data_IF_510370778590
#
_entry.id   IF_510370778590
#
_cell.length_a   1.000
_cell.length_b   1.000
_cell.length_c   1.000
_cell.angle_alpha   90.00
_cell.angle_beta   90.00
_cell.angle_gamma   90.00
#
_symmetry.space_group_name_H-M   'P 1'
#
loop_
_entity.id
_entity.type
_entity.pdbx_description
1 polymer ?
#
# COMPACT_ATOMS: atom_id res chain seq x y z
N UNK A 1 26.12 1.47 -40.73
CA UNK A 1 25.80 0.84 -39.13
C UNK A 1 24.81 0.55 -38.82
N UNK A 2 24.59 -0.54 -38.41
CA UNK A 2 23.05 -1.60 -38.31
C UNK A 2 22.61 -1.19 -36.77
N UNK A 3 21.28 -0.65 -36.83
CA UNK A 3 21.34 -0.37 -35.48
C UNK A 3 20.49 -1.75 -35.02
N UNK A 4 21.54 -1.98 -33.20
CA UNK A 4 20.73 -3.12 -32.61
C UNK A 4 19.43 -3.26 -32.42
N UNK A 5 19.03 -4.48 -33.30
CA UNK A 5 17.38 -4.79 -33.06
C UNK A 5 16.97 -4.88 -31.67
N UNK A 6 17.54 -5.44 -30.28
CA UNK A 6 17.87 -5.65 -29.31
C UNK A 6 16.93 -3.97 -28.42
N UNK A 7 17.41 -2.98 -28.45
CA UNK A 7 16.84 -1.99 -28.48
C UNK A 7 15.30 -1.65 -28.10
N UNK A 8 15.18 -1.86 -28.99
CA UNK A 8 12.92 -1.99 -27.97
C UNK A 8 12.78 -2.91 -27.24
N UNK A 9 13.44 -3.96 -27.11
CA UNK A 9 13.45 -4.96 -26.58
C UNK A 9 13.57 -4.82 -24.37
N UNK A 10 14.77 -4.40 -25.02
CA UNK A 10 15.65 -3.99 -23.49
C UNK A 10 14.63 -2.52 -22.77
N UNK A 11 14.12 -1.61 -23.71
CA UNK A 11 13.19 -0.24 -23.50
C UNK A 11 11.88 -0.91 -22.73
N UNK A 12 11.19 -1.96 -23.04
CA UNK A 12 10.03 -2.57 -22.92
C UNK A 12 10.43 -3.01 -21.74
N UNK A 13 11.34 -4.16 -21.45
CA UNK A 13 11.65 -4.47 -19.70
C UNK A 13 11.88 -3.30 -18.61
N UNK A 14 12.42 -2.15 -19.51
CA UNK A 14 12.76 -1.08 -18.13
C UNK A 14 11.61 -0.72 -17.63
N UNK A 15 10.28 -0.63 -18.58
CA UNK A 15 9.53 0.72 -18.55
C UNK A 15 8.37 -0.51 -17.51
N UNK A 16 8.35 -1.27 -17.60
CA UNK A 16 7.79 -2.19 -16.81
C UNK A 16 8.16 -3.05 -15.32
N UNK A 17 9.22 -2.95 -15.13
CA UNK A 17 9.78 -2.59 -13.79
C UNK A 17 10.06 -1.61 -13.45
N UNK A 18 9.68 -0.59 -13.89
CA UNK A 18 9.39 0.97 -12.86
C UNK A 18 8.25 1.14 -11.75
N UNK A 19 6.76 0.12 -12.72
CA UNK A 19 5.70 0.44 -12.11
C UNK A 19 5.76 -0.28 -10.75
N UNK A 20 6.64 -1.34 -10.70
CA UNK A 20 6.41 -2.36 -9.05
C UNK A 20 6.93 -1.12 -7.85
N UNK A 21 7.89 -0.38 -7.98
CA UNK A 21 8.46 0.44 -7.23
C UNK A 21 7.83 1.84 -6.89
N UNK A 22 5.99 2.02 -7.55
CA UNK A 22 5.78 2.60 -7.23
C UNK A 22 4.37 2.31 -6.28
N UNK A 23 4.78 1.18 -5.19
CA UNK A 23 4.31 0.42 -4.24
C UNK A 23 3.80 1.85 -2.92
N UNK A 24 2.81 1.73 -2.63
CA UNK A 24 2.43 3.13 -2.18
C UNK A 24 3.29 3.14 -0.04
N UNK A 25 3.36 3.86 0.14
CA UNK A 25 4.15 3.50 1.68
C UNK A 25 2.81 3.38 2.88
N UNK A 26 2.18 2.42 2.48
CA UNK A 26 1.12 2.03 3.57
C UNK A 26 1.65 1.65 4.70
N UNK A 27 1.13 2.22 6.25
CA UNK A 27 2.07 1.89 7.10
C UNK A 27 1.06 2.35 8.50
N UNK A 28 0.49 0.97 9.24
CA UNK A 28 -0.38 0.95 10.46
C UNK A 28 0.15 1.83 11.60
N UNK A 29 0.14 2.67 12.38
CA UNK A 29 0.24 3.47 13.46
C UNK A 29 0.39 2.28 14.69
N UNK A 30 0.95 2.25 15.79
CA UNK A 30 1.46 1.64 16.84
C UNK A 30 0.41 2.29 17.60
N UNK A 31 -0.35 0.96 18.46
CA UNK A 31 0.11 -0.47 18.46
C UNK A 31 -0.29 -1.13 17.73
N UNK A 32 -1.11 -1.07 17.29
CA UNK A 32 -1.66 -1.63 15.85
C UNK A 32 -1.02 -2.79 15.18
N UNK A 33 -0.52 -3.93 15.44
CA UNK A 33 0.07 -5.18 15.34
C UNK A 33 -0.53 -6.38 15.53
N UNK A 34 0.01 -7.60 14.90
CA UNK A 34 -0.19 -8.57 15.37
C UNK A 34 -0.20 -9.25 16.58
N UNK A 35 -1.23 -9.92 17.67
CA UNK A 35 -1.42 -10.56 18.73
C UNK A 35 -1.45 -9.22 19.66
N UNK A 36 -1.66 -8.06 19.40
CA UNK A 36 -2.19 -6.85 20.34
C UNK A 36 -3.48 -7.32 21.39
N UNK A 37 -3.83 -7.01 21.94
CA UNK A 37 -4.89 -6.47 22.71
C UNK A 37 -5.82 -5.38 23.43
N UNK A 38 -6.52 -5.64 23.19
CA UNK A 38 -7.98 -4.06 22.67
C UNK A 38 -8.19 -4.16 24.11
N UNK A 39 -8.83 -2.59 24.90
CA UNK A 39 -9.32 -2.55 25.89
C UNK A 39 -10.81 -3.06 25.86
N UNK A 40 -11.47 -3.30 26.69
CA UNK A 40 -12.76 -3.62 26.29
C UNK A 40 -13.52 -2.46 26.49
N UNK A 41 -14.84 -2.09 26.24
CA UNK A 41 -15.99 -1.48 26.61
C UNK A 41 -15.30 0.28 26.69
N UNK A 42 -14.22 0.42 25.52
CA UNK A 42 -13.28 1.81 25.18
C UNK A 42 -13.88 1.62 23.44
N UNK A 43 -14.05 3.31 22.73
CA UNK A 43 -13.62 3.56 21.46
C UNK A 43 -12.45 2.91 21.18
N UNK A 44 -12.29 2.14 20.10
CA UNK A 44 -10.69 1.68 19.67
C UNK A 44 -10.51 2.67 18.28
N UNK A 45 -9.47 3.28 18.41
CA UNK A 45 -9.22 4.04 17.15
C UNK A 45 -8.22 3.47 16.09
N UNK A 46 -8.40 3.65 14.91
CA UNK A 46 -7.70 2.89 13.88
C UNK A 46 -6.70 4.28 12.77
N UNK A 47 -5.46 4.31 12.67
CA UNK A 47 -4.96 5.40 12.07
C UNK A 47 -3.37 4.78 11.66
N UNK A 48 -3.05 5.36 10.73
CA UNK A 48 -1.96 4.64 9.87
C UNK A 48 -1.41 6.31 9.14
N UNK A 49 -0.45 5.87 8.00
CA UNK A 49 -0.15 6.38 6.76
C UNK A 49 -0.55 6.04 5.82
N UNK A 50 -0.39 6.92 4.58
CA UNK A 50 -1.06 6.30 2.89
C UNK A 50 -0.74 7.36 2.35
N UNK A 51 -0.78 7.13 0.75
CA UNK A 51 -0.03 8.07 -0.11
C UNK A 51 -1.66 9.09 -0.26
N UNK A 52 -1.48 10.34 -0.64
CA UNK A 52 -2.59 10.92 -0.96
C UNK A 52 -3.54 10.52 -1.81
N UNK A 53 -4.52 10.42 -1.56
CA UNK A 53 -5.56 10.08 -2.35
C UNK A 53 -5.70 8.41 -2.34
N UNK A 54 -5.10 7.82 -1.47
CA UNK A 54 -5.12 6.34 -1.53
C UNK A 54 -6.56 5.63 -0.59
N UNK A 55 -7.16 4.98 -1.01
CA UNK A 55 -8.56 4.41 -0.33
C UNK A 55 -8.20 3.42 0.32
N UNK A 56 -8.46 3.79 1.77
CA UNK A 56 -8.23 2.94 2.70
C UNK A 56 -9.16 2.26 3.20
N UNK A 57 -9.56 1.08 3.40
CA UNK A 57 -10.85 0.25 4.00
C UNK A 57 -10.26 -0.52 5.20
N UNK A 58 -11.16 -0.44 6.87
CA UNK A 58 -10.59 -1.19 7.97
C UNK A 58 -11.79 -1.75 7.98
N UNK A 59 -11.19 -3.05 8.49
CA UNK A 59 -12.30 -4.10 8.39
C UNK A 59 -11.88 -5.28 10.12
N UNK A 60 -13.33 -4.82 11.15
CA UNK A 60 -12.76 -4.76 12.21
C UNK A 60 -14.03 -5.82 12.89
N UNK A 61 -14.52 -6.64 13.36
CA UNK A 61 -15.45 -6.95 14.44
C UNK A 61 -16.64 -6.72 13.58
N UNK A 62 -16.55 -7.06 12.45
CA UNK A 62 -18.06 -7.17 11.27
C UNK A 62 -18.28 -5.74 11.42
N UNK A 63 -17.42 -4.27 11.52
CA UNK A 63 -17.82 -3.36 11.28
C UNK A 63 -16.94 -3.01 9.65
N UNK A 64 -16.51 -2.10 8.88
CA UNK A 64 -15.96 -1.91 7.56
C UNK A 64 -16.25 -0.33 7.55
N UNK A 65 -15.25 0.60 7.54
CA UNK A 65 -14.91 1.99 7.55
C UNK A 65 -13.71 2.19 6.11
N UNK A 66 -14.18 3.29 5.15
CA UNK A 66 -13.08 3.74 4.22
C UNK A 66 -12.90 5.30 4.45
N UNK A 67 -12.16 5.60 3.92
CA UNK A 67 -11.23 7.08 3.80
C UNK A 67 -10.71 6.56 3.29
N UNK A 68 -9.96 8.07 2.47
CA UNK A 68 -9.27 8.91 1.12
C UNK A 68 -8.61 9.69 1.41
#
# INVERSE_FOLDING_TARGET
>A
MRSPRFLPALLAVLATGYTSLLAGDFRLGSPISDHMVLQREKPVAVWGWADAGEAVTVAFGGQSKSAT
#
